data_IF_471497769093
#
_entry.id   IF_471497769093
#
_cell.length_a   1.000
_cell.length_b   1.000
_cell.length_c   1.000
_cell.angle_alpha   90.00
_cell.angle_beta   90.00
_cell.angle_gamma   90.00
#
_symmetry.space_group_name_H-M   'P 1'
#
loop_
_entity.id
_entity.type
_entity.pdbx_description
1 polymer ?
#
# COMPACT_ATOMS: atom_id res chain seq x y z
N UNK A 1 -4.27 -20.74 -29.37
CA UNK A 1 -5.18 -20.53 -28.12
C UNK A 1 -5.51 -19.03 -27.95
N UNK A 2 -6.65 -18.88 -28.40
CA UNK A 2 -7.13 -17.14 -28.85
C UNK A 2 -7.29 -16.82 -27.01
N UNK A 3 -6.74 -15.64 -26.36
CA UNK A 3 -6.72 -15.13 -25.15
C UNK A 3 -8.12 -13.54 -25.38
N UNK A 4 -9.05 -13.95 -24.85
CA UNK A 4 -10.15 -12.93 -25.06
C UNK A 4 -9.92 -11.72 -24.68
N UNK A 5 -9.71 -10.51 -24.86
CA UNK A 5 -9.15 -8.90 -24.32
C UNK A 5 -10.33 -8.73 -24.04
N UNK A 6 -11.47 -9.26 -22.85
CA UNK A 6 -12.55 -8.40 -22.69
C UNK A 6 -12.80 -9.22 -21.10
N UNK A 7 -12.28 -9.00 -20.35
CA UNK A 7 -13.15 -8.58 -18.77
C UNK A 7 -11.48 -8.67 -18.16
N UNK A 8 -10.93 -7.26 -18.13
CA UNK A 8 -10.19 -6.45 -16.70
C UNK A 8 -10.99 -6.94 -15.60
N UNK A 9 -11.02 -7.50 -14.70
CA UNK A 9 -11.65 -7.70 -13.16
C UNK A 9 -11.83 -6.67 -12.59
N UNK A 10 -13.00 -5.92 -12.46
CA UNK A 10 -13.66 -4.50 -11.35
C UNK A 10 -13.16 -5.26 -10.32
N UNK A 11 -12.89 -6.19 -9.60
CA UNK A 11 -12.18 -6.48 -8.53
C UNK A 11 -11.79 -8.07 -8.55
N UNK A 12 -10.40 -7.62 -8.29
CA UNK A 12 -9.52 -9.01 -8.03
C UNK A 12 -9.93 -9.10 -6.37
N UNK A 13 -10.75 -10.18 -6.10
CA UNK A 13 -10.96 -10.55 -4.88
C UNK A 13 -9.49 -11.03 -4.53
N UNK A 14 -8.86 -10.07 -3.41
CA UNK A 14 -7.47 -10.70 -2.74
C UNK A 14 -7.86 -10.86 -1.66
N UNK A 15 -7.05 -11.87 -1.01
CA UNK A 15 -7.54 -12.35 0.47
C UNK A 15 -6.95 -10.88 1.42
N UNK A 16 -6.29 -10.23 1.32
CA UNK A 16 -6.62 -9.29 1.89
C UNK A 16 -5.66 -7.64 1.72
N UNK A 17 -5.62 -6.78 2.00
CA UNK A 17 -4.17 -5.85 1.66
C UNK A 17 -2.73 -6.91 1.47
N UNK A 18 -2.15 -6.44 0.11
CA UNK A 18 -0.53 -6.84 0.69
C UNK A 18 0.33 -5.65 0.51
N UNK A 19 1.80 -6.40 0.91
CA UNK A 19 2.32 -4.85 0.57
C UNK A 19 3.09 -4.53 -0.52
N UNK A 20 2.95 -3.28 -1.12
CA UNK A 20 2.94 -2.48 -1.98
C UNK A 20 1.76 -1.65 -2.87
N UNK A 21 0.50 -2.32 -2.15
CA UNK A 21 -0.75 -1.71 -2.77
C UNK A 21 -0.65 -0.25 -2.01
N UNK A 22 -1.05 0.40 -3.29
CA UNK A 22 -1.63 1.81 -2.88
C UNK A 22 -3.32 2.23 -3.25
N UNK A 23 -3.66 2.74 -1.91
CA UNK A 23 -5.17 3.41 -1.80
C UNK A 23 -5.01 4.74 -2.14
N UNK A 24 -6.43 4.99 -2.31
CA UNK A 24 -6.52 6.47 -2.35
C UNK A 24 -6.92 6.79 -0.79
N UNK A 25 -6.25 8.07 -0.75
CA UNK A 25 -6.39 8.70 1.02
C UNK A 25 -7.85 9.10 0.99
N UNK A 26 -8.30 8.58 1.93
CA UNK A 26 -10.22 9.07 2.68
C UNK A 26 -10.16 9.86 3.54
N UNK A 27 -8.75 10.72 4.01
CA UNK A 27 -8.15 11.24 5.16
C UNK A 27 -7.18 11.19 5.23
N UNK A 28 -6.55 12.02 6.14
CA UNK A 28 -5.00 11.75 6.19
C UNK A 28 -4.38 13.32 7.17
N UNK A 29 -3.10 13.12 7.34
CA UNK A 29 -2.03 14.29 7.97
C UNK A 29 -1.74 15.10 6.89
N UNK A 30 -1.95 16.49 6.79
CA UNK A 30 -1.42 17.64 6.10
C UNK A 30 -2.17 17.33 4.10
N UNK A 31 -0.19 16.80 3.58
CA UNK A 31 -0.94 16.82 1.86
C UNK A 31 -0.80 15.43 1.56
N UNK A 32 -1.53 14.57 2.32
CA UNK A 32 -1.60 13.01 2.02
C UNK A 32 -2.63 12.65 1.03
N UNK A 33 -2.48 12.05 -0.03
CA UNK A 33 -3.65 11.97 -1.06
C UNK A 33 -3.37 10.61 -1.59
N UNK A 34 -2.22 9.60 -0.82
CA UNK A 34 -2.52 8.04 -0.81
C UNK A 34 -1.82 7.26 0.20
N UNK A 35 -1.81 5.96 0.62
CA UNK A 35 -1.53 4.96 1.27
C UNK A 35 -1.00 4.17 0.71
N UNK A 36 -0.04 3.43 0.93
CA UNK A 36 1.24 2.54 0.34
C UNK A 36 1.74 1.84 1.59
N UNK A 37 1.00 0.44 1.46
CA UNK A 37 0.72 -0.31 2.31
C UNK A 37 2.76 -1.27 2.82
N UNK A 38 3.13 -0.63 3.81
CA UNK A 38 4.60 -0.73 3.81
C UNK A 38 4.90 -1.93 4.66
N UNK A 39 4.07 -2.77 5.71
CA UNK A 39 3.85 -3.68 6.23
C UNK A 39 2.68 -4.15 7.07
N UNK A 40 2.27 -5.62 7.14
CA UNK A 40 1.49 -6.45 7.50
C UNK A 40 2.04 -7.19 8.39
N UNK A 41 1.51 -6.62 9.77
CA UNK A 41 1.74 -7.65 11.34
C UNK A 41 0.48 -7.90 11.86
N UNK A 42 0.33 -9.29 11.77
CA UNK A 42 -1.20 -9.81 12.72
C UNK A 42 -2.06 -9.04 11.76
N UNK A 43 -3.06 -8.26 12.30
CA UNK A 43 -3.90 -7.82 11.85
C UNK A 43 -3.80 -6.57 11.60
N UNK A 44 -3.15 -6.17 11.42
CA UNK A 44 -2.50 -4.34 11.58
C UNK A 44 -1.79 -4.53 9.67
N UNK A 45 -2.41 -3.10 8.87
CA UNK A 45 -1.74 -2.93 8.02
C UNK A 45 -1.20 -1.65 7.93
N UNK A 46 0.36 -1.84 7.93
CA UNK A 46 0.95 -0.40 8.24
C UNK A 46 1.32 0.58 6.92
N UNK A 47 0.97 1.81 6.89
CA UNK A 47 1.20 2.61 5.67
C UNK A 47 1.37 4.12 5.89
N UNK A 48 2.26 3.96 4.62
CA UNK A 48 3.07 5.60 3.98
C UNK A 48 2.26 6.57 3.92
N UNK A 49 1.63 6.99 3.96
CA UNK A 49 0.81 8.50 3.36
C UNK A 49 1.47 8.98 2.30
N UNK A 50 1.91 8.91 1.32
CA UNK A 50 1.94 10.02 0.15
C UNK A 50 1.64 11.01 -0.71
N UNK A 51 1.76 12.14 -1.40
CA UNK A 51 1.59 13.45 -1.87
C UNK A 51 1.51 13.17 -3.12
N UNK A 52 1.05 13.93 -4.14
CA UNK A 52 0.62 13.89 -5.26
C UNK A 52 2.20 13.79 -6.32
N UNK A 53 3.24 14.41 -5.29
CA UNK A 53 4.70 14.05 -6.06
C UNK A 53 5.34 12.65 -6.21
N UNK A 54 4.45 12.38 -4.84
CA UNK A 54 5.16 10.79 -4.30
C UNK A 54 6.36 10.86 -3.30
N UNK A 55 6.12 12.27 -2.22
CA UNK A 55 6.89 11.96 -1.71
C UNK A 55 6.21 11.66 -0.34
N UNK A 56 6.81 10.96 0.75
CA UNK A 56 6.67 10.76 1.99
C UNK A 56 6.21 11.43 2.89
N UNK A 57 5.10 11.99 3.43
CA UNK A 57 4.67 12.95 4.50
C UNK A 57 3.43 12.60 5.66
N UNK A 58 3.37 11.23 5.51
CA UNK A 58 2.68 10.86 7.06
C UNK A 58 2.45 9.02 7.08
N UNK A 59 2.52 8.80 8.10
CA UNK A 59 2.29 7.38 8.58
C UNK A 59 1.07 7.41 9.05
N UNK A 60 0.71 5.74 9.05
CA UNK A 60 -0.89 5.29 9.84
C UNK A 60 -0.67 3.60 10.12
N UNK A 61 -1.30 3.31 10.59
CA UNK A 61 -1.63 1.82 11.12
C UNK A 61 -3.11 1.91 11.32
N UNK A 62 -3.72 0.92 10.35
CA UNK A 62 -4.99 0.39 10.73
C UNK A 62 -5.48 -1.05 10.92
N UNK A 63 -6.74 -1.48 10.88
CA UNK A 63 -6.79 -3.02 10.37
C UNK A 63 -7.02 -3.40 9.68
N UNK A 64 -6.38 -4.17 8.51
CA UNK A 64 -6.36 -5.09 7.39
C UNK A 64 -7.84 -4.63 6.83
N UNK A 65 -8.95 -4.79 7.41
CA UNK A 65 -10.79 -4.93 7.32
C UNK A 65 -10.48 -3.24 6.08
N UNK A 66 -10.22 -2.21 6.98
CA UNK A 66 -10.36 -0.58 6.92
C UNK A 66 -9.65 -1.00 5.38
N UNK A 67 -8.89 -1.41 4.35
CA UNK A 67 -8.15 -1.72 3.21
C UNK A 67 -9.21 -2.66 2.46
N UNK A 68 -9.14 -3.69 3.01
CA UNK A 68 -9.94 -4.86 2.27
C UNK A 68 -10.78 -4.67 1.53
N UNK A 69 -11.69 -3.77 2.05
CA UNK A 69 -13.19 -3.11 1.19
C UNK A 69 -12.94 -1.93 0.08
N UNK A 70 -11.58 -1.96 -0.16
CA UNK A 70 -11.07 -0.55 -0.85
C UNK A 70 -10.55 -0.50 -2.47
N UNK A 71 -10.73 -0.11 -3.43
CA UNK A 71 -10.08 -0.25 -4.56
C UNK A 71 -9.16 0.31 -4.09
N UNK A 72 -8.05 -0.73 -4.74
CA UNK A 72 -6.22 -0.73 -4.99
C UNK A 72 -6.24 0.22 -6.72
N UNK A 73 -5.56 1.14 -6.20
CA UNK A 73 -5.46 2.45 -7.65
C UNK A 73 -4.05 2.39 -8.14
N UNK A 74 -3.24 1.17 -7.22
CA UNK A 74 -2.05 1.42 -7.80
C UNK A 74 -0.76 0.19 -7.00
N UNK A 75 -0.08 0.24 -7.11
CA UNK A 75 1.29 -1.10 -6.90
C UNK A 75 2.57 -0.66 -6.50
N UNK A 76 3.22 -0.41 -5.69
CA UNK A 76 4.76 -0.30 -5.50
C UNK A 76 5.24 -2.17 -5.30
N UNK A 77 6.41 -2.61 -7.08
CA UNK A 77 5.68 -4.19 -6.31
C UNK A 77 7.72 -4.27 -6.34
N UNK A 78 8.68 -3.58 -5.79
CA UNK A 78 9.36 -3.44 -5.15
C UNK A 78 9.93 -3.32 -3.83
N UNK A 79 8.40 -2.69 -2.86
CA UNK A 79 8.53 -2.50 -1.54
C UNK A 79 8.46 -3.88 -0.70
N UNK A 80 7.92 -4.90 -1.25
CA UNK A 80 7.50 -6.39 -0.78
C UNK A 80 9.13 -6.70 -0.94
N UNK A 81 10.15 -6.30 -1.66
CA UNK A 81 11.71 -7.02 -1.89
C UNK A 81 12.01 -6.00 -1.18
N UNK A 82 11.53 -5.47 -0.76
CA UNK A 82 12.98 -4.04 -0.20
C UNK A 82 13.73 -4.55 0.60
N UNK A 83 15.20 -4.09 0.92
CA UNK A 83 15.99 -4.74 2.18
C UNK A 83 16.69 -3.48 1.78
N UNK A 84 16.89 -2.82 3.65
CA UNK A 84 17.58 -1.50 3.73
C UNK A 84 18.87 -2.12 4.14
N UNK A 85 19.86 -0.91 3.83
CA UNK A 85 21.46 -1.00 4.50
C UNK A 85 21.49 0.55 5.74
N UNK A 86 21.15 -0.66 6.81
CA UNK A 86 21.40 0.57 8.28
C UNK A 86 22.64 0.60 8.28
N UNK A 87 22.88 1.90 8.98
CA UNK A 87 24.34 2.31 9.85
C UNK A 87 23.72 2.37 11.41
N UNK A 88 24.76 1.74 11.94
CA UNK A 88 24.34 1.56 13.52
C UNK A 88 25.16 2.52 14.19
N UNK A 89 24.79 3.12 15.52
CA UNK A 89 25.50 3.87 16.12
C UNK A 89 26.69 3.08 17.10
N UNK A 90 27.66 3.47 17.19
CA UNK A 90 28.45 2.21 17.94
C UNK A 90 28.24 2.70 19.50
N UNK A 91 28.02 0.88 20.27
CA UNK A 91 27.72 1.23 21.53
C UNK A 91 28.43 1.70 22.70
#
# INVERSE_FOLDING_TARGET
MKVEMGKIPLRIALDGPAVGDVYRAKGGRGTTKFFVIAALAGNMAHALGIDADGNIVSTTSYGVDVFACRDIVGRVPALAQMTLSLEWEAL
#
